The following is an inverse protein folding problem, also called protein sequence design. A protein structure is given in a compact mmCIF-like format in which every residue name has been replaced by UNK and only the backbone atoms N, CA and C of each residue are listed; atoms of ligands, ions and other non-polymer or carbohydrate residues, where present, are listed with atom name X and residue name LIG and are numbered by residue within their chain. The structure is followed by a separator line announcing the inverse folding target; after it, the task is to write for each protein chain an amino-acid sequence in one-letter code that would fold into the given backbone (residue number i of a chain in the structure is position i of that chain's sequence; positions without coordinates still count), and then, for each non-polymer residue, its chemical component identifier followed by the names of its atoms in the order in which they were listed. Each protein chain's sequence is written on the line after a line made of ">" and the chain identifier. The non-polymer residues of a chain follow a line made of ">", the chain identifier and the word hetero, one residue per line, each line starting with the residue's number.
data_IF_542216545116
#
_entry.id   IF_542216545116
#
_cell.length_a   1.000
_cell.length_b   1.000
_cell.length_c   1.000
_cell.angle_alpha   90.00
_cell.angle_beta   90.00
_cell.angle_gamma   90.00
#
_symmetry.space_group_name_H-M   'P 1'
#
loop_
_entity.id
_entity.type
_entity.pdbx_description
1 polymer ?
#
# COMPACT_ATOMS: atom_id res chain seq x y z
N UNK A 1 -11.69 6.86 -13.01
CA UNK A 1 -12.66 5.78 -11.99
C UNK A 1 -12.53 4.19 -12.15
N UNK A 2 -12.58 4.05 -10.90
CA UNK A 2 -12.29 2.88 -10.55
C UNK A 2 -14.09 1.02 -10.36
N UNK A 3 -14.15 0.65 -11.14
CA UNK A 3 -15.30 0.04 -11.37
C UNK A 3 -15.25 -0.98 -12.13
N UNK A 4 -15.94 -2.24 -11.72
CA UNK A 4 -15.92 -3.51 -11.93
C UNK A 4 -16.65 -3.58 -13.39
N UNK A 5 -17.61 -2.88 -13.69
CA UNK A 5 -18.03 -2.65 -14.93
C UNK A 5 -17.25 -1.92 -16.12
N UNK A 6 -16.29 -1.36 -15.54
CA UNK A 6 -15.27 -0.69 -16.44
C UNK A 6 -13.72 -1.57 -16.66
N UNK A 7 -13.83 -2.60 -15.85
CA UNK A 7 -12.86 -4.00 -16.16
C UNK A 7 -11.67 -3.54 -15.59
N UNK A 8 -11.55 -2.74 -14.87
CA UNK A 8 -9.99 -1.90 -13.85
C UNK A 8 -10.44 -2.46 -12.48
N UNK A 9 -11.30 -3.30 -12.04
CA UNK A 9 -11.31 -3.64 -10.65
C UNK A 9 -10.05 -4.02 -10.48
N UNK A 10 -9.11 -4.01 -9.26
CA UNK A 10 -7.60 -4.32 -8.86
C UNK A 10 -8.32 -4.71 -7.15
N UNK A 11 -8.51 -6.20 -7.06
CA UNK A 11 -8.74 -6.59 -5.40
C UNK A 11 -7.27 -6.82 -5.04
N UNK A 12 -6.97 -6.86 -3.23
CA UNK A 12 -6.09 -7.36 -2.29
C UNK A 12 -5.03 -8.52 -3.30
N UNK A 13 -5.81 -9.34 -3.40
CA UNK A 13 -5.02 -10.85 -3.97
C UNK A 13 -4.42 -10.01 -5.37
N UNK A 14 -4.93 -9.60 -6.28
CA UNK A 14 -3.94 -9.37 -7.59
C UNK A 14 -2.72 -8.14 -7.26
N UNK A 15 -2.77 -7.37 -5.85
CA UNK A 15 -1.99 -7.16 -5.33
C UNK A 15 -0.43 -7.27 -5.31
N UNK A 16 -0.94 -8.55 -4.51
CA UNK A 16 -0.20 -9.92 -4.13
C UNK A 16 0.24 -10.71 -5.49
N UNK A 17 -0.22 -10.97 -6.37
CA UNK A 17 0.04 -11.52 -7.71
C UNK A 17 0.83 -10.68 -8.26
N UNK A 18 0.97 -9.11 -8.17
CA UNK A 18 1.63 -8.30 -8.61
C UNK A 18 3.12 -8.19 -7.88
N UNK A 19 3.54 -9.12 -6.67
CA UNK A 19 4.27 -8.62 -5.59
C UNK A 19 4.48 -7.70 -4.93
N UNK A 20 3.06 -6.88 -4.61
CA UNK A 20 3.34 -5.45 -3.41
C UNK A 20 2.68 -6.58 -2.57
N UNK A 21 2.99 -5.94 -1.45
CA UNK A 21 2.95 -6.24 0.30
C UNK A 21 1.23 -6.08 0.30
N UNK A 22 0.51 -6.16 0.75
CA UNK A 22 -1.31 -5.54 1.01
C UNK A 22 -1.12 -4.61 1.98
N UNK A 23 -0.52 -4.46 3.11
CA UNK A 23 0.06 -3.37 3.94
C UNK A 23 0.74 -2.08 2.95
N UNK A 24 1.28 -2.14 1.60
CA UNK A 24 1.61 -1.00 0.99
C UNK A 24 0.37 -0.38 0.84
N UNK A 25 -0.95 -1.78 0.17
CA UNK A 25 -1.68 -0.69 -0.09
C UNK A 25 -2.62 0.27 1.37
N UNK A 26 -2.84 -0.41 2.15
CA UNK A 26 -3.34 0.30 3.42
C UNK A 26 -2.07 1.31 3.79
N UNK A 27 -1.27 1.23 3.81
CA UNK A 27 -0.07 2.69 3.76
C UNK A 27 -0.52 3.81 3.02
N UNK A 28 -0.98 3.74 1.89
CA UNK A 28 -1.15 4.81 0.56
C UNK A 28 -2.39 5.15 0.86
N UNK A 29 -3.47 4.17 1.51
CA UNK A 29 -4.52 4.78 1.93
C UNK A 29 -4.61 5.97 3.14
N UNK A 30 -4.02 5.58 3.94
CA UNK A 30 -4.14 6.27 5.04
C UNK A 30 -3.12 7.44 5.09
N UNK A 31 -2.03 7.95 3.91
CA UNK A 31 -0.99 8.92 3.78
C UNK A 31 -2.53 9.81 2.47
N UNK A 32 -3.63 9.42 2.25
CA UNK A 32 -4.45 10.57 2.17
C UNK A 32 -5.57 10.30 2.91
N UNK A 33 -6.17 12.12 3.21
CA UNK A 33 -7.36 12.25 4.32
C UNK A 33 -8.62 11.84 3.49
N UNK A 34 -8.60 10.92 4.33
CA UNK A 34 -10.05 10.09 4.32
C UNK A 34 -10.78 10.34 3.63
N UNK A 35 -11.57 12.04 3.61
CA UNK A 35 -12.82 12.49 2.50
C UNK A 35 -12.28 13.13 1.35
N UNK A 36 -11.14 12.39 1.25
CA UNK A 36 -10.43 13.07 -0.34
C UNK A 36 -10.77 11.58 -1.15
N UNK A 37 -10.54 11.83 -2.44
CA UNK A 37 -10.52 11.44 -3.97
C UNK A 37 -9.43 10.65 -3.36
N UNK A 38 -8.60 9.28 -3.13
CA UNK A 38 -7.27 8.86 -3.53
C UNK A 38 -7.29 8.19 -5.23
N UNK A 39 -5.96 8.87 -5.79
CA UNK A 39 -6.00 8.60 -7.35
C UNK A 39 -5.00 7.65 -7.26
N UNK A 40 -5.30 6.48 -7.34
CA UNK A 40 -4.74 4.85 -7.21
C UNK A 40 -4.08 4.90 -8.77
N UNK A 41 -2.44 4.72 -8.24
CA UNK A 41 -1.71 4.56 -9.91
C UNK A 41 -0.41 3.33 -9.24
N UNK A 42 -0.20 2.85 -9.92
CA UNK A 42 0.76 1.88 -10.05
C UNK A 42 1.95 2.44 -9.38
N UNK A 43 1.99 3.68 -9.58
CA UNK A 43 3.23 4.71 -9.27
C UNK A 43 3.34 5.08 -7.32
N UNK A 44 1.91 4.80 -7.39
CA UNK A 44 1.46 5.77 -5.73
C UNK A 44 1.82 4.59 -5.11
N UNK A 45 1.26 3.23 -5.75
CA UNK A 45 1.13 1.86 -4.78
C UNK A 45 2.78 1.76 -4.82
N UNK A 46 3.78 1.64 -5.81
CA UNK A 46 4.94 1.41 -5.36
C UNK A 46 5.59 2.17 -4.14
N UNK A 47 5.51 3.71 -4.61
CA UNK A 47 6.12 4.65 -3.35
C UNK A 47 6.18 4.16 -2.46
N UNK A 48 4.62 4.29 -2.00
CA UNK A 48 3.77 3.36 -0.82
C UNK A 48 4.66 2.24 -0.57
N UNK A 49 4.80 1.18 -1.09
CA UNK A 49 5.34 -0.07 -0.88
C UNK A 49 7.14 0.05 -0.23
N UNK A 50 7.77 1.09 -1.15
CA UNK A 50 8.97 1.59 -0.64
C UNK A 50 8.84 2.33 0.35
N UNK A 51 8.40 3.27 0.57
CA UNK A 51 8.08 3.69 1.96
C UNK A 51 7.65 3.31 3.42
N UNK A 52 6.90 2.10 2.73
CA UNK A 52 6.70 1.16 4.20
C UNK A 52 7.93 0.12 4.33
N UNK A 53 9.03 -0.48 3.39
CA UNK A 53 9.54 -0.66 3.90
C UNK A 53 11.17 0.30 4.55
N UNK A 54 10.87 1.54 4.32
CA UNK A 54 11.93 2.35 4.47
C UNK A 54 11.45 2.54 6.17
N UNK A 55 10.60 2.62 6.08
CA UNK A 55 9.74 2.71 7.87
C UNK A 55 9.94 1.08 8.80
N UNK A 56 9.58 0.45 8.15
CA UNK A 56 10.20 -0.95 8.85
C UNK A 56 11.87 -1.36 8.97
N UNK A 57 12.27 -0.49 7.99
CA UNK A 57 14.04 -0.07 8.25
C UNK A 57 14.46 0.44 9.40
N UNK A 58 13.57 1.80 9.64
CA UNK A 58 14.02 2.60 10.76
C UNK A 58 13.40 2.01 12.11
N UNK A 59 12.07 1.33 12.29
CA UNK A 59 11.96 0.45 13.54
C UNK A 59 13.34 -0.76 13.73
N UNK A 60 13.54 -1.55 12.80
CA UNK A 60 14.58 -2.67 13.02
C UNK A 60 15.48 -1.93 14.27
N UNK A 61 16.29 -0.79 13.30
CA UNK A 61 17.70 -0.10 13.20
C UNK A 61 17.05 0.36 14.97
N UNK A 62 16.04 0.88 15.35
CA UNK A 62 15.68 1.23 16.33
C UNK A 62 15.34 0.19 17.58
N UNK A 63 16.02 -1.01 17.10
CA UNK A 63 15.38 -1.78 18.35
C UNK A 63 14.17 -2.04 18.69
N UNK A 64 13.12 -1.49 17.88
CA UNK A 64 11.38 -1.79 17.70
C UNK A 64 11.74 -3.40 17.03
N UNK A 65 11.56 -4.38 17.50
CA UNK A 65 10.47 -5.60 16.86
C UNK A 65 9.61 -5.34 16.52
N UNK A 66 9.42 -5.91 15.23
CA UNK A 66 8.04 -5.33 14.59
C UNK A 66 7.08 -6.74 14.84
N UNK A 67 6.28 -6.23 15.57
CA UNK A 67 5.37 -7.64 16.14
C UNK A 67 4.74 -8.61 15.11
N UNK A 68 4.91 -9.53 14.97
CA UNK A 68 4.47 -10.60 14.03
C UNK A 68 2.52 -10.30 13.95
N UNK A 69 2.24 -10.00 12.71
CA UNK A 69 0.66 -9.85 12.77
C UNK A 69 0.16 -11.18 12.59
#
# INVERSE_FOLDING_TARGET
>A
RMGKSEGNFVSLQTLVERGYEPLAYRYLVLNNHYRSYLNFSDEALKAADRALMGLRRLLYDAGAEPEPL
#
